data_IF_706557415895
#
_entry.id   IF_706557415895
#
_cell.length_a   1.000
_cell.length_b   1.000
_cell.length_c   1.000
_cell.angle_alpha   90.00
_cell.angle_beta   90.00
_cell.angle_gamma   90.00
#
_symmetry.space_group_name_H-M   'P 1'
#
loop_
_entity.id
_entity.type
_entity.pdbx_description
1 polymer ?
#
# COMPACT_ATOMS: atom_id res chain seq x y z
N UNK A 1 -18.93 -13.89 42.81
CA UNK A 1 -18.02 -13.51 42.80
C UNK A 1 -17.10 -14.31 41.36
N UNK A 2 -17.86 -15.59 40.86
CA UNK A 2 -17.13 -15.96 39.97
C UNK A 2 -17.05 -15.01 38.42
N UNK A 3 -18.09 -14.54 38.09
CA UNK A 3 -18.64 -13.63 37.12
C UNK A 3 -17.61 -12.55 36.90
N UNK A 4 -17.27 -11.58 37.94
CA UNK A 4 -15.69 -10.75 38.06
C UNK A 4 -14.90 -11.58 37.34
N UNK A 5 -14.58 -12.54 37.98
CA UNK A 5 -13.44 -13.35 37.78
C UNK A 5 -13.36 -13.48 36.00
N UNK A 6 -14.49 -14.26 35.56
CA UNK A 6 -14.32 -14.16 34.03
C UNK A 6 -14.26 -13.20 33.12
N UNK A 7 -15.01 -11.98 33.41
CA UNK A 7 -14.80 -10.67 33.13
C UNK A 7 -13.50 -9.83 33.06
N UNK A 8 -12.66 -10.55 34.17
CA UNK A 8 -11.29 -9.57 33.93
C UNK A 8 -10.50 -10.69 33.22
N UNK A 9 -10.60 -11.94 33.27
CA UNK A 9 -10.00 -12.97 32.19
C UNK A 9 -10.16 -12.48 30.41
N UNK A 10 -11.27 -12.44 30.02
CA UNK A 10 -11.96 -12.05 28.93
C UNK A 10 -11.14 -10.40 28.31
N UNK A 11 -11.03 -9.54 29.38
CA UNK A 11 -10.68 -8.26 29.16
C UNK A 11 -9.08 -8.52 28.77
N UNK A 12 -8.32 -9.11 29.73
CA UNK A 12 -7.00 -9.54 29.57
C UNK A 12 -6.63 -10.08 28.31
N UNK A 13 -7.18 -11.32 27.88
CA UNK A 13 -7.30 -11.54 26.65
C UNK A 13 -7.84 -11.14 25.33
N UNK A 14 -8.19 -9.95 25.11
CA UNK A 14 -8.73 -9.26 24.16
C UNK A 14 -7.80 -8.19 24.34
N UNK A 15 -7.17 -7.69 25.17
CA UNK A 15 -5.66 -6.94 25.33
C UNK A 15 -4.67 -7.16 24.78
N UNK A 16 -4.59 -8.59 25.22
CA UNK A 16 -3.11 -9.59 24.68
C UNK A 16 -3.35 -9.70 23.19
N UNK A 17 -4.57 -10.27 22.50
CA UNK A 17 -5.10 -10.48 21.31
C UNK A 17 -4.65 -9.05 20.22
N UNK A 18 -5.11 -7.95 20.94
CA UNK A 18 -5.16 -6.46 20.39
C UNK A 18 -3.44 -6.36 20.34
N UNK A 19 -2.56 -6.69 21.38
CA UNK A 19 -1.35 -6.33 21.64
C UNK A 19 -0.43 -7.10 20.59
N UNK A 20 -0.81 -8.41 20.36
CA UNK A 20 -0.26 -9.49 19.62
C UNK A 20 -0.27 -9.59 17.96
N UNK A 21 -1.61 -8.40 17.42
CA UNK A 21 -2.21 -7.78 16.12
C UNK A 21 -1.53 -6.85 16.06
N UNK A 22 -0.42 -6.27 17.08
CA UNK A 22 0.15 -4.58 16.72
C UNK A 22 1.61 -5.11 15.84
N UNK A 23 1.80 -6.39 15.92
CA UNK A 23 2.91 -6.86 15.46
C UNK A 23 2.80 -7.74 14.48
N UNK A 24 2.46 -7.59 13.13
CA UNK A 24 2.66 -8.35 11.82
C UNK A 24 1.78 -7.84 10.41
N UNK A 25 0.94 -6.94 10.61
CA UNK A 25 0.07 -6.50 9.45
C UNK A 25 0.29 -4.66 9.22
N UNK A 26 1.72 -4.48 9.46
CA UNK A 26 2.54 -2.65 8.32
C UNK A 26 3.71 -3.69 8.21
N UNK A 27 3.61 -4.51 7.63
CA UNK A 27 4.32 -3.99 6.27
C UNK A 27 3.29 -2.43 5.40
N UNK A 28 4.96 -1.55 5.96
CA UNK A 28 4.05 -0.12 5.97
C UNK A 28 3.20 0.16 4.74
N UNK A 29 1.63 0.63 4.88
CA UNK A 29 0.75 1.34 4.17
C UNK A 29 1.31 3.01 5.14
N UNK A 30 2.55 3.08 4.74
CA UNK A 30 2.61 4.48 5.05
C UNK A 30 1.27 5.33 3.73
N UNK A 31 0.37 4.94 4.45
CA UNK A 31 -0.52 6.27 3.97
C UNK A 31 0.03 7.40 4.38
N UNK A 32 0.96 7.58 5.38
CA UNK A 32 1.93 8.91 5.53
C UNK A 32 1.63 9.85 4.46
N UNK A 33 0.95 10.35 3.78
CA UNK A 33 0.94 11.51 3.13
C UNK A 33 2.29 12.54 3.07
N UNK A 34 3.56 11.76 3.22
CA UNK A 34 4.70 12.49 3.15
C UNK A 34 4.69 13.02 1.51
N UNK A 35 4.61 14.50 2.38
CA UNK A 35 4.02 15.90 1.45
C UNK A 35 4.99 16.39 0.58
N UNK A 36 5.92 15.09 -0.45
CA UNK A 36 6.58 15.25 -1.68
C UNK A 36 5.70 14.42 -2.16
N UNK A 37 4.87 15.72 -2.71
CA UNK A 37 4.47 15.73 -4.29
C UNK A 37 5.82 14.77 -5.09
N UNK A 38 5.22 13.34 -5.02
CA UNK A 38 5.61 12.40 -6.35
C UNK A 38 5.16 12.83 -7.73
N UNK A 39 5.73 13.53 -8.37
CA UNK A 39 5.03 14.05 -9.73
C UNK A 39 4.78 12.41 -10.77
N UNK A 40 3.65 11.89 -10.63
CA UNK A 40 3.33 10.86 -11.20
C UNK A 40 2.63 10.80 -12.37
N UNK A 41 3.64 10.53 -13.48
CA UNK A 41 2.90 10.24 -14.88
C UNK A 41 2.22 8.94 -15.42
N UNK A 42 0.54 9.05 -15.49
CA UNK A 42 -0.06 8.12 -16.20
C UNK A 42 0.50 7.86 -17.78
N UNK A 43 1.27 6.82 -18.18
CA UNK A 43 1.35 6.43 -19.44
C UNK A 43 0.08 5.70 -20.19
N UNK A 44 -0.18 5.06 -19.87
CA UNK A 44 -1.57 3.80 -19.91
C UNK A 44 -1.63 2.81 -19.06
N UNK A 45 -2.31 1.94 -20.13
CA UNK A 45 -2.50 0.17 -19.07
C UNK A 45 -1.11 -0.54 -19.32
N UNK A 46 -1.43 -1.09 -18.10
CA UNK A 46 -0.42 -2.33 -17.99
C UNK A 46 -0.11 -3.15 -19.04
N UNK A 47 -1.42 -3.86 -19.41
CA UNK A 47 -1.64 -4.83 -20.43
C UNK A 47 -0.77 -4.26 -21.53
N UNK A 48 -0.85 -2.96 -22.26
CA UNK A 48 -0.30 -2.40 -23.91
C UNK A 48 0.81 -1.70 -23.21
N UNK A 49 1.48 -1.96 -22.12
CA UNK A 49 3.24 -1.62 -21.88
C UNK A 49 3.69 -2.69 -20.95
N UNK A 50 3.69 -3.82 -21.41
CA UNK A 50 4.25 -5.06 -21.08
C UNK A 50 5.63 -4.49 -19.71
N UNK A 51 6.92 -3.72 -20.88
CA UNK A 51 7.52 -2.93 -20.09
C UNK A 51 7.28 -1.46 -19.77
N UNK A 52 6.20 -1.35 -18.91
CA UNK A 52 5.98 0.32 -18.12
C UNK A 52 7.84 0.50 -17.65
N UNK A 53 8.33 0.08 -16.65
CA UNK A 53 9.73 0.36 -16.39
C UNK A 53 10.46 0.87 -17.27
N UNK A 54 10.89 0.05 -18.28
CA UNK A 54 11.31 0.68 -19.60
C UNK A 54 11.36 1.47 -20.84
N UNK A 55 9.98 1.64 -20.52
CA UNK A 55 9.13 3.12 -21.16
C UNK A 55 9.52 4.15 -20.58
N UNK A 56 9.26 4.37 -19.23
CA UNK A 56 9.40 5.25 -18.05
C UNK A 56 11.04 5.51 -18.50
N UNK A 57 11.46 4.73 -18.24
CA UNK A 57 13.28 5.39 -18.23
C UNK A 57 13.74 5.66 -19.86
N UNK A 58 13.31 5.29 -20.84
CA UNK A 58 13.40 5.46 -21.93
C UNK A 58 12.88 7.00 -22.58
N UNK A 59 11.54 7.53 -21.80
CA UNK A 59 11.40 8.61 -21.90
C UNK A 59 11.44 9.55 -20.59
N UNK A 60 12.82 9.32 -20.23
CA UNK A 60 13.57 10.25 -19.17
C UNK A 60 12.93 10.55 -17.75
N UNK A 61 12.09 9.22 -17.36
CA UNK A 61 12.03 9.26 -16.07
C UNK A 61 12.95 7.98 -15.27
N UNK A 62 13.83 8.79 -15.09
CA UNK A 62 15.43 8.07 -14.00
C UNK A 62 14.59 7.45 -12.93
N UNK A 63 13.30 7.55 -11.98
CA UNK A 63 13.28 6.43 -11.27
C UNK A 63 12.31 5.49 -11.68
N UNK A 64 11.92 5.29 -13.30
CA UNK A 64 11.56 4.55 -14.01
C UNK A 64 9.80 4.55 -13.56
N UNK A 65 9.44 3.30 -13.30
CA UNK A 65 7.66 3.27 -13.65
C UNK A 65 7.30 1.67 -13.39
N UNK A 66 6.21 1.66 -12.86
CA UNK A 66 5.48 -0.04 -12.47
C UNK A 66 4.08 0.40 -12.65
N UNK A 67 3.51 -0.69 -12.48
CA UNK A 67 1.81 -0.67 -12.86
C UNK A 67 1.39 -0.79 -11.34
N UNK A 68 0.94 0.34 -10.95
CA UNK A 68 -0.44 0.80 -10.31
C UNK A 68 -1.75 0.42 -10.47
N UNK A 69 -2.43 0.12 -9.66
CA UNK A 69 -4.27 0.49 -9.56
C UNK A 69 -4.66 1.54 -9.12
N UNK A 70 -4.74 2.88 -10.39
CA UNK A 70 -5.07 4.03 -9.78
C UNK A 70 -6.75 4.20 -9.20
N UNK A 71 -7.33 3.32 -9.36
CA UNK A 71 -8.23 3.03 -8.43
C UNK A 71 -8.93 1.91 -7.69
N UNK A 72 -9.50 1.60 -6.59
CA UNK A 72 -9.75 0.49 -6.27
C UNK A 72 -10.57 -0.85 -7.08
N UNK A 73 -11.38 0.12 -7.73
CA UNK A 73 -12.79 -0.58 -8.74
C UNK A 73 -12.09 -0.74 -10.17
N UNK A 74 -10.77 -0.28 -10.63
CA UNK A 74 -10.53 -0.17 -11.95
C UNK A 74 -10.29 -1.76 -11.77
N UNK A 75 -10.76 -2.79 -13.10
CA UNK A 75 -10.23 -3.78 -13.62
C UNK A 75 -8.76 -4.00 -14.29
N UNK A 76 -7.97 -2.86 -14.26
CA UNK A 76 -6.69 -2.76 -14.85
C UNK A 76 -5.85 -2.12 -13.87
N UNK A 77 -4.51 -2.27 -14.22
CA UNK A 77 -3.53 -2.14 -13.91
C UNK A 77 -2.91 -0.91 -14.96
N UNK A 78 -2.80 0.52 -14.66
CA UNK A 78 -1.98 1.53 -15.32
C UNK A 78 -0.60 1.61 -14.67
N UNK A 79 0.30 2.21 -16.28
CA UNK A 79 1.36 2.02 -16.27
C UNK A 79 1.98 3.67 -15.65
N UNK A 80 2.90 3.59 -14.34
CA UNK A 80 2.74 5.15 -13.53
C UNK A 80 4.15 5.19 -13.60
N UNK A 81 4.89 6.45 -14.30
CA UNK A 81 6.26 6.90 -14.58
C UNK A 81 6.74 7.75 -13.00
N UNK A 82 7.99 7.49 -12.63
CA UNK A 82 8.40 8.99 -11.83
C UNK A 82 8.91 9.61 -12.04
N UNK A 83 9.02 10.73 -11.78
CA UNK A 83 10.19 11.79 -12.23
C UNK A 83 11.10 11.95 -11.08
N UNK A 84 10.78 12.09 -9.62
CA UNK A 84 11.79 12.73 -8.82
C UNK A 84 11.74 11.90 -7.60
#
# INVERSE_FOLDING_TARGET
MAVKLIYLFLFLYIALLISGRTMSTTAGRRDGKSGRTEWLYVAGECAKLPRCNKYCVSNGFHLGGFCEKLSPQASYLSCVCKYT
#
